data_IF_385086449246
#
_entry.id   IF_385086449246
#
_cell.length_a   1.000
_cell.length_b   1.000
_cell.length_c   1.000
_cell.angle_alpha   90.00
_cell.angle_beta   90.00
_cell.angle_gamma   90.00
#
_symmetry.space_group_name_H-M   'P 1'
#
loop_
_entity.id
_entity.type
_entity.pdbx_description
1 polymer ?
#
# COMPACT_ATOMS: atom_id res chain seq x y z
N UNK A 1 -9.01 -37.74 -0.33
CA UNK A 1 -8.90 -36.86 -0.40
C UNK A 1 -8.79 -36.09 -0.32
N UNK A 2 -8.48 -36.57 -0.20
CA UNK A 2 -9.06 -35.49 -0.18
C UNK A 2 -9.11 -35.02 -0.44
N UNK A 3 -8.96 -34.85 -0.68
CA UNK A 3 -8.68 -33.72 -0.86
C UNK A 3 -9.61 -33.53 -0.68
N UNK A 4 -10.25 -33.30 -0.09
CA UNK A 4 -10.02 -33.04 -0.53
C UNK A 4 -10.59 -31.89 -0.66
N UNK A 5 -11.21 -32.07 -0.34
CA UNK A 5 -11.37 -31.52 -0.89
C UNK A 5 -11.95 -30.92 -0.52
N UNK A 6 -12.35 -30.46 0.08
CA UNK A 6 -12.62 -30.02 -0.22
C UNK A 6 -13.57 -29.51 -0.79
N UNK A 7 -13.62 -29.17 0.16
CA UNK A 7 -14.58 -28.06 -0.46
C UNK A 7 -14.83 -27.79 -0.36
N UNK A 8 -15.20 -27.79 -0.34
CA UNK A 8 -15.86 -26.91 -0.78
C UNK A 8 -16.52 -26.31 -0.68
N UNK A 9 -17.11 -25.55 -0.64
CA UNK A 9 -18.15 -25.41 -0.38
C UNK A 9 -17.84 -23.63 -1.16
N UNK A 10 -17.63 -23.57 -1.90
CA UNK A 10 -19.01 -22.76 -2.23
C UNK A 10 -18.41 -21.34 -2.85
N UNK A 11 -19.29 -20.26 -2.47
CA UNK A 11 -18.33 -19.01 -2.63
C UNK A 11 -17.69 -18.16 -1.90
N UNK A 12 -16.94 -19.42 -0.54
CA UNK A 12 -15.70 -18.76 -0.19
C UNK A 12 -14.51 -18.98 -1.01
N UNK A 13 -14.41 -20.15 -2.18
CA UNK A 13 -13.27 -20.28 -2.84
C UNK A 13 -13.11 -19.40 -3.81
N UNK A 14 -13.87 -18.06 -3.67
CA UNK A 14 -13.71 -16.70 -4.56
C UNK A 14 -12.87 -16.22 -3.84
N UNK A 15 -12.89 -16.14 -3.04
CA UNK A 15 -11.58 -15.71 -2.11
C UNK A 15 -10.23 -16.05 -1.95
N UNK A 16 -10.68 -17.39 -2.38
CA UNK A 16 -8.74 -18.02 -2.36
C UNK A 16 -8.16 -17.62 -3.64
N UNK A 17 -8.85 -16.84 -4.53
CA UNK A 17 -7.96 -16.81 -6.03
C UNK A 17 -7.62 -15.41 -5.71
N UNK A 18 -7.68 -14.76 -4.54
CA UNK A 18 -6.56 -13.43 -4.06
C UNK A 18 -5.97 -14.40 -3.29
N UNK A 19 -4.44 -14.30 -3.84
CA UNK A 19 -3.42 -14.67 -2.73
C UNK A 19 -2.41 -13.49 -2.71
N UNK A 20 -1.97 -13.47 -1.45
CA UNK A 20 -1.06 -12.49 -1.62
C UNK A 20 0.33 -13.11 -2.10
N UNK A 21 1.24 -12.55 -2.12
CA UNK A 21 2.84 -13.09 -2.58
C UNK A 21 3.32 -13.14 -1.80
N UNK A 22 3.85 -14.31 -2.10
CA UNK A 22 4.77 -15.06 -0.74
C UNK A 22 5.94 -13.70 -0.07
N UNK A 23 6.40 -13.51 1.22
CA UNK A 23 6.94 -12.65 1.23
C UNK A 23 6.99 -11.03 0.65
N UNK A 24 5.90 -10.78 0.71
CA UNK A 24 5.75 -9.65 0.03
C UNK A 24 6.02 -8.45 1.20
N UNK A 25 6.81 -7.19 0.45
CA UNK A 25 7.24 -6.23 1.53
C UNK A 25 6.62 -4.85 1.02
N UNK A 26 5.98 -3.88 1.81
CA UNK A 26 5.49 -2.88 2.29
C UNK A 26 6.15 -2.10 2.90
N UNK A 27 6.72 -0.97 1.88
CA UNK A 27 7.33 0.73 2.50
C UNK A 27 6.31 1.63 3.22
N UNK A 28 5.79 1.81 4.23
CA UNK A 28 5.19 2.70 4.55
C UNK A 28 5.48 3.89 5.32
N UNK A 29 5.51 5.40 4.34
CA UNK A 29 5.61 6.58 4.40
C UNK A 29 4.86 7.24 5.45
N UNK A 30 4.94 7.12 6.45
CA UNK A 30 3.67 7.79 7.43
C UNK A 30 4.89 8.61 8.65
N UNK A 31 4.39 9.59 8.88
CA UNK A 31 4.91 10.84 10.29
C UNK A 31 4.77 10.22 11.18
N UNK A 32 3.27 9.85 11.63
CA UNK A 32 2.61 9.81 12.64
C UNK A 32 2.76 7.98 13.08
N UNK A 33 3.51 8.17 14.81
CA UNK A 33 3.89 6.73 15.20
C UNK A 33 2.44 5.79 15.24
N UNK A 34 1.04 6.64 15.64
CA UNK A 34 0.34 5.99 16.17
C UNK A 34 -0.47 4.99 14.53
N UNK A 35 -0.26 6.12 13.57
CA UNK A 35 -0.85 5.24 11.83
C UNK A 35 -0.22 4.76 11.55
N UNK A 36 1.07 4.28 11.79
CA UNK A 36 1.61 3.65 11.60
C UNK A 36 1.71 2.53 11.98
N UNK A 37 1.78 2.19 13.18
CA UNK A 37 1.74 0.93 13.97
C UNK A 37 0.05 0.75 13.62
N UNK A 38 -0.92 1.66 13.26
CA UNK A 38 -2.15 0.72 13.32
C UNK A 38 -1.94 -0.28 11.79
N UNK A 39 -1.26 0.23 10.85
CA UNK A 39 -0.78 0.04 9.13
C UNK A 39 0.28 -1.13 9.93
N UNK A 40 0.89 -1.52 10.38
CA UNK A 40 2.11 -2.38 10.64
C UNK A 40 1.17 -3.53 11.21
N UNK A 41 0.73 -3.12 11.93
CA UNK A 41 -0.28 -4.50 12.79
C UNK A 41 -1.25 -5.21 11.64
N UNK A 42 -2.02 -4.34 10.99
CA UNK A 42 -2.43 -5.22 9.72
C UNK A 42 -1.99 -5.94 8.69
N UNK A 43 -0.83 -5.19 7.97
CA UNK A 43 -0.10 -6.04 7.22
C UNK A 43 0.49 -7.10 7.99
N UNK A 44 0.80 -7.36 9.16
CA UNK A 44 1.44 -8.39 10.09
C UNK A 44 0.77 -9.32 10.02
N UNK A 45 -1.17 -8.96 10.45
CA UNK A 45 -1.99 -10.11 10.19
C UNK A 45 -2.01 -11.16 9.08
N UNK A 46 -1.83 -9.96 7.63
CA UNK A 46 -1.63 -10.76 6.76
C UNK A 46 -0.03 -11.40 6.29
N UNK A 47 0.21 -11.87 7.04
CA UNK A 47 1.84 -12.04 6.45
C UNK A 47 3.14 -11.13 5.84
N UNK A 48 2.70 -10.32 5.81
CA UNK A 48 3.68 -8.81 5.00
C UNK A 48 4.46 -8.56 5.71
N UNK A 49 5.79 -8.17 5.48
CA UNK A 49 6.85 -7.84 6.09
C UNK A 49 6.68 -5.90 5.52
N UNK A 50 7.06 -5.43 6.83
CA UNK A 50 6.64 -3.74 6.64
C UNK A 50 7.66 -2.91 7.09
N UNK A 51 8.14 -2.10 6.25
CA UNK A 51 9.55 -1.38 6.55
C UNK A 51 8.55 0.05 6.45
N UNK A 52 9.56 0.97 7.42
CA UNK A 52 8.95 2.36 8.11
C UNK A 52 10.02 3.19 7.68
N UNK A 53 9.55 4.65 6.80
CA UNK A 53 10.19 5.61 6.85
C UNK A 53 9.19 6.82 7.17
N UNK A 54 9.82 8.10 7.97
CA UNK A 54 8.93 9.09 7.97
C UNK A 54 8.65 10.29 7.75
N UNK A 55 9.52 10.27 6.85
CA UNK A 55 9.42 11.40 5.43
C UNK A 55 9.56 10.72 4.28
N UNK A 56 8.96 11.85 3.19
CA UNK A 56 9.67 11.32 1.88
C UNK A 56 11.35 12.07 1.40
N UNK A 57 12.14 12.19 2.11
CA UNK A 57 12.97 13.09 2.33
C UNK A 57 14.40 12.28 2.01
N UNK A 58 14.37 10.63 2.42
CA UNK A 58 14.77 9.86 2.03
C UNK A 58 14.49 8.70 1.32
N UNK A 59 13.31 8.85 1.05
CA UNK A 59 12.34 7.12 0.62
C UNK A 59 13.53 6.50 -0.46
N UNK A 60 13.58 7.47 -1.59
CA UNK A 60 14.50 6.80 -2.74
C UNK A 60 15.10 5.84 -2.42
N UNK A 61 16.49 6.59 -1.17
CA UNK A 61 17.71 5.93 -1.09
C UNK A 61 17.50 4.66 -0.34
N UNK A 62 16.45 4.88 0.36
CA UNK A 62 16.32 3.77 1.27
C UNK A 62 15.41 2.40 0.17
N UNK A 63 14.50 2.88 -0.41
CA UNK A 63 13.65 2.07 -0.87
C UNK A 63 14.99 1.04 -1.64
N UNK A 64 16.26 1.86 -2.40
CA UNK A 64 17.17 1.33 -3.32
C UNK A 64 17.60 0.44 -2.52
N UNK A 65 17.56 0.56 -1.19
CA UNK A 65 18.26 -0.87 -0.45
C UNK A 65 18.10 -1.82 -0.20
N UNK A 66 16.50 -1.95 -0.43
CA UNK A 66 15.46 -3.22 -0.05
C UNK A 66 15.87 -4.10 -1.07
N UNK A 67 16.37 -5.41 -0.69
CA UNK A 67 16.01 -6.73 -1.64
C UNK A 67 14.97 -6.56 -2.40
N UNK A 68 13.51 -6.51 -1.73
CA UNK A 68 12.34 -6.74 -2.13
C UNK A 68 11.47 -5.44 -1.89
N UNK A 69 10.66 -5.22 -2.65
CA UNK A 69 9.84 -3.72 -2.35
C UNK A 69 8.63 -4.48 -3.60
N UNK A 70 7.25 -3.99 -3.30
CA UNK A 70 6.25 -5.04 -3.53
C UNK A 70 5.00 -3.83 -3.76
N UNK A 71 5.38 -2.47 -2.68
CA UNK A 71 4.33 -1.51 -2.42
C UNK A 71 4.74 -0.75 -1.91
N UNK A 72 4.54 0.64 -2.10
CA UNK A 72 4.79 1.81 -1.40
C UNK A 72 3.47 2.45 -0.64
N UNK A 73 2.87 2.52 0.87
CA UNK A 73 1.86 3.18 0.72
C UNK A 73 2.57 4.75 1.95
N UNK A 74 1.97 5.71 0.72
CA UNK A 74 2.52 6.88 1.34
C UNK A 74 1.39 7.61 2.08
N UNK A 75 1.56 8.95 3.08
CA UNK A 75 1.35 10.00 3.12
C UNK A 75 1.27 10.94 2.62
N UNK A 76 0.45 11.44 1.93
CA UNK A 76 0.57 12.56 1.18
C UNK A 76 1.26 14.21 1.73
N UNK A 77 0.99 14.03 3.34
CA UNK A 77 1.10 15.03 4.23
C UNK A 77 2.58 14.65 4.74
N UNK A 78 3.49 14.91 4.41
CA UNK A 78 4.73 14.60 5.51
C UNK A 78 5.71 15.52 5.23
N UNK A 79 6.00 15.86 6.43
CA UNK A 79 7.26 16.79 6.24
C UNK A 79 8.69 16.94 5.57
N UNK A 80 8.95 18.07 5.19
CA UNK A 80 10.20 18.44 4.62
C UNK A 80 9.57 18.31 3.01
N UNK A 81 9.35 17.07 2.86
CA UNK A 81 8.85 17.11 1.14
C UNK A 81 7.40 16.26 1.56
N UNK A 82 6.47 16.85 0.92
CA UNK A 82 5.41 16.13 0.20
C UNK A 82 5.14 14.66 -0.56
N UNK A 83 4.21 13.61 -0.14
CA UNK A 83 4.18 12.81 -0.64
C UNK A 83 4.16 12.89 -2.57
N UNK A 84 4.21 13.89 -3.03
CA UNK A 84 4.06 14.31 -4.77
C UNK A 84 5.26 14.57 -4.80
N UNK A 85 6.12 15.04 -3.99
CA UNK A 85 7.06 15.28 -4.69
C UNK A 85 8.28 13.73 -4.64
N UNK A 86 7.97 13.43 -3.45
CA UNK A 86 8.60 11.85 -3.60
C UNK A 86 8.09 11.09 -4.54
N UNK A 87 7.28 11.13 -4.31
CA UNK A 87 6.21 10.44 -5.84
C UNK A 87 7.07 10.35 -7.19
N UNK A 88 7.32 11.87 -7.45
CA UNK A 88 8.49 12.08 -8.25
C UNK A 88 9.73 11.74 -8.73
N UNK A 89 10.42 11.70 -7.40
CA UNK A 89 11.44 11.36 -7.40
C UNK A 89 11.52 9.45 -7.60
N UNK A 90 10.72 8.84 -7.01
CA UNK A 90 10.37 7.57 -7.17
C UNK A 90 10.38 7.15 -8.33
N UNK A 91 9.70 7.59 -9.16
CA UNK A 91 9.43 7.35 -10.59
C UNK A 91 10.35 7.85 -11.91
N UNK A 92 10.99 8.72 -10.99
CA UNK A 92 12.34 8.96 -11.76
C UNK A 92 13.86 7.78 -11.56
N UNK A 93 13.78 6.78 -10.37
CA UNK A 93 14.54 5.65 -10.03
C UNK A 93 14.11 4.75 -10.64
N UNK A 94 15.68 4.60 -11.50
CA UNK A 94 15.05 3.33 -12.62
C UNK A 94 14.56 2.15 -11.98
N UNK A 95 15.61 1.50 -11.11
CA UNK A 95 14.64 0.32 -10.45
C UNK A 95 13.40 0.30 -9.88
N UNK A 96 13.04 1.51 -9.38
CA UNK A 96 11.67 1.54 -8.10
C UNK A 96 10.45 2.50 -9.33
N UNK A 97 10.37 2.58 -10.75
CA UNK A 97 9.86 3.79 -11.25
C UNK A 97 8.14 3.13 -10.96
N UNK A 98 8.26 1.45 -11.02
CA UNK A 98 7.15 0.62 -11.71
C UNK A 98 6.69 -0.12 -10.62
N UNK A 99 7.07 0.54 -9.20
CA UNK A 99 6.51 -0.22 -7.78
C UNK A 99 5.54 0.51 -7.85
N UNK A 100 4.45 -0.06 -7.36
CA UNK A 100 2.99 0.73 -7.06
C UNK A 100 2.97 1.43 -5.87
N UNK A 101 2.26 2.64 -6.04
CA UNK A 101 2.67 3.62 -4.87
C UNK A 101 0.82 4.28 -4.77
N UNK A 102 0.47 3.80 -3.14
CA UNK A 102 -0.79 4.20 -3.20
C UNK A 102 -0.60 5.33 -2.38
N UNK A 103 -1.57 6.21 -2.42
CA UNK A 103 -1.81 7.17 -1.37
C UNK A 103 -2.61 7.10 0.03
N UNK A 104 -1.88 7.23 1.10
CA UNK A 104 -2.91 7.08 2.36
C UNK A 104 -2.89 8.52 3.14
N UNK A 105 -4.10 9.45 3.00
CA UNK A 105 -4.15 10.45 3.37
C UNK A 105 -5.63 10.85 4.33
N UNK A 106 -5.41 11.41 5.13
CA UNK A 106 -6.73 12.08 5.88
C UNK A 106 -7.39 13.10 5.51
N UNK A 107 -6.65 13.65 4.34
CA UNK A 107 -7.60 14.83 3.21
C UNK A 107 -8.27 14.05 2.06
N UNK A 108 -9.06 13.31 2.40
CA UNK A 108 -10.06 12.01 1.54
C UNK A 108 -10.69 12.88 0.94
N UNK A 109 -10.93 13.69 -0.11
CA UNK A 109 -11.91 14.07 -0.92
C UNK A 109 -11.84 13.65 -2.66
N UNK A 110 -12.82 13.91 -2.75
CA UNK A 110 -12.51 13.74 -4.67
C UNK A 110 -11.64 14.28 -5.33
N UNK A 111 -11.53 16.00 -4.83
CA UNK A 111 -10.64 16.43 -5.66
C UNK A 111 -8.85 15.97 -5.46
N UNK A 112 -9.04 15.68 -4.28
CA UNK A 112 -7.98 15.25 -3.44
C UNK A 112 -7.44 13.90 -4.51
N UNK A 113 -8.30 12.98 -4.42
CA UNK A 113 -8.71 11.72 -5.25
C UNK A 113 -7.80 11.94 -6.24
N UNK A 114 -8.70 12.83 -7.03
CA UNK A 114 -8.01 13.14 -8.65
C UNK A 114 -6.71 13.35 -9.15
N UNK A 115 -6.47 14.39 -8.06
CA UNK A 115 -4.98 15.07 -8.12
C UNK A 115 -3.71 13.59 -7.90
N UNK A 116 -4.08 12.75 -6.96
CA UNK A 116 -3.26 11.67 -6.86
C UNK A 116 -3.39 11.50 -7.93
N UNK A 117 -4.50 10.38 -8.42
CA UNK A 117 -4.25 10.22 -9.80
C UNK A 117 -3.72 10.50 -10.72
N UNK A 118 -4.13 11.96 -10.97
CA UNK A 118 -3.21 12.93 -12.08
C UNK A 118 -1.95 12.87 -11.91
N UNK A 119 -1.48 12.65 -10.59
CA UNK A 119 -0.15 13.04 -10.38
C UNK A 119 1.21 11.57 -10.47
N UNK A 120 0.20 10.65 -10.96
CA UNK A 120 0.58 9.51 -10.89
C UNK A 120 0.72 8.19 -9.92
N UNK A 121 0.04 8.36 -8.64
CA UNK A 121 -0.50 7.57 -7.49
C UNK A 121 -1.10 6.41 -8.72
N UNK A 122 -0.45 5.05 -8.29
CA UNK A 122 -1.48 4.03 -8.33
C UNK A 122 -3.08 3.93 -7.84
N UNK A 123 -3.29 4.47 -6.28
CA UNK A 123 -4.05 3.86 -6.00
C UNK A 123 -4.79 5.27 -4.51
N UNK A 124 -5.20 4.87 -3.98
CA UNK A 124 -5.83 5.85 -2.67
C UNK A 124 -6.53 5.27 -1.53
N UNK A 125 -6.10 5.60 -0.52
CA UNK A 125 -7.20 5.42 0.51
C UNK A 125 -6.70 6.14 1.59
N UNK A 126 -8.78 6.95 1.87
CA UNK A 126 -8.74 7.52 2.81
C UNK A 126 -8.69 7.11 4.25
N UNK A 127 -8.03 7.95 5.27
CA UNK A 127 -7.81 7.39 6.63
C UNK A 127 -9.27 8.26 7.44
N UNK A 128 -9.47 7.11 7.94
CA UNK A 128 -8.80 6.36 9.18
C UNK A 128 -9.51 4.99 8.11
N UNK A 129 -8.04 4.32 8.35
CA UNK A 129 -8.28 3.23 7.62
C UNK A 129 -9.33 2.25 8.34
N UNK A 130 -9.97 1.17 7.49
CA UNK A 130 -11.30 0.48 8.27
C UNK A 130 -10.10 -1.04 8.35
N UNK A 131 -10.12 -1.58 9.70
CA UNK A 131 -9.39 -2.22 9.59
C UNK A 131 -10.38 -3.71 8.65
N UNK A 132 -11.85 -3.77 8.43
CA UNK A 132 -12.30 -4.87 7.89
C UNK A 132 -12.01 -4.61 6.71
N UNK A 133 -11.87 -3.67 6.26
CA UNK A 133 -11.64 -3.50 5.01
C UNK A 133 -10.07 -3.40 4.00
N UNK A 134 -9.30 -3.19 5.16
CA UNK A 134 -8.00 -3.20 4.72
C UNK A 134 -7.19 -4.41 3.81
N UNK A 135 -7.29 -5.41 4.74
CA UNK A 135 -6.87 -6.71 4.12
C UNK A 135 -7.54 -7.01 3.17
N UNK A 136 -8.31 -7.02 2.51
CA UNK A 136 -8.77 -6.65 0.97
C UNK A 136 -8.54 -5.81 0.27
N UNK A 137 -8.39 -4.78 0.19
CA UNK A 137 -8.07 -3.55 -0.26
C UNK A 137 -6.20 -3.83 -0.60
N UNK A 138 -5.35 -4.12 0.72
CA UNK A 138 -4.30 -4.50 0.07
C UNK A 138 -3.44 -5.81 -0.61
N UNK A 139 -4.81 -6.80 -0.83
CA UNK A 139 -4.99 -8.17 -1.39
C UNK A 139 -5.00 -7.56 -3.05
N UNK A 140 -5.94 -6.92 -3.20
CA UNK A 140 -6.30 -6.29 -4.43
C UNK A 140 -5.03 -5.40 -4.89
N UNK A 141 -4.73 -4.56 -3.99
CA UNK A 141 -3.57 -3.36 -4.86
C UNK A 141 -2.29 -4.64 -5.09
N UNK A 142 -1.91 -5.50 -3.93
CA UNK A 142 -1.13 -6.30 -4.09
C UNK A 142 -1.47 -7.37 -5.62
N UNK A 143 -2.18 -7.42 -6.02
CA UNK A 143 -2.55 -8.07 -7.47
C UNK A 143 -2.73 -7.39 -8.45
N UNK A 144 -2.95 -6.08 -8.47
CA UNK A 144 -2.08 -5.28 -9.34
C UNK A 144 -3.48 -4.22 -9.72
N UNK A 145 -4.37 -4.59 -8.88
CA UNK A 145 -5.55 -3.71 -9.28
C UNK A 145 -5.51 -2.56 -8.61
N UNK A 146 -6.28 -1.36 -9.59
CA UNK A 146 -6.47 0.02 -9.33
C UNK A 146 -7.30 -0.05 -7.93
N UNK A 147 -7.26 0.27 -6.77
CA UNK A 147 -8.01 0.51 -5.39
C UNK A 147 -7.90 2.45 -5.18
N UNK A 148 -9.21 2.64 -5.16
CA UNK A 148 -9.59 4.54 -5.34
C UNK A 148 -10.16 4.73 -4.23
N UNK A 149 -10.68 4.09 -3.13
CA UNK A 149 -11.25 4.59 -1.76
C UNK A 149 -11.01 6.00 -1.11
N UNK A 150 -12.14 6.61 -0.23
CA UNK A 150 -12.01 7.33 0.46
C UNK A 150 -12.21 7.04 2.06
N UNK A 151 -12.36 5.84 2.06
CA UNK A 151 -12.20 5.26 3.44
C UNK A 151 -12.94 3.82 3.52
#
# INVERSE_FOLDING_TARGET
MPDTIEPTHGPSQIQHKITLPKDATVLVVEENVSNFVLIARMLGYLGIHCEWKTSGYEVVEYADTLPRLDLILMDIRLPYEDGYGALKKIRAAERLKSIPIVAVTAEASMEQMDKARASGFDGFLGKPLDPDRFPDQIRRILSGEPVWEMS
#
